data_IF_388698533296
#
_entry.id   IF_388698533296
#
_cell.length_a   1.000
_cell.length_b   1.000
_cell.length_c   1.000
_cell.angle_alpha   90.00
_cell.angle_beta   90.00
_cell.angle_gamma   90.00
#
_symmetry.space_group_name_H-M   'P 1'
#
loop_
_entity.id
_entity.type
_entity.pdbx_description
1 polymer ?
#
# COMPACT_ATOMS: atom_id res chain seq x y z
N UNK A 1 5.06 0.36 1.04
CA UNK A 1 5.52 -0.77 0.07
C UNK A 1 5.84 0.12 -1.02
N UNK A 2 7.02 -0.09 -2.11
CA UNK A 2 7.26 0.38 -3.22
C UNK A 2 7.01 -0.65 -4.67
N UNK A 3 6.51 -0.19 -5.37
CA UNK A 3 6.09 -0.88 -6.66
C UNK A 3 7.29 0.08 -7.60
N UNK A 4 8.33 -0.69 -7.69
CA UNK A 4 9.06 0.01 -9.46
C UNK A 4 8.96 0.03 -10.33
N UNK A 5 7.96 -1.35 -10.65
CA UNK A 5 7.82 -2.13 -12.04
C UNK A 5 6.25 -0.98 -12.67
N UNK A 6 6.17 -1.26 -13.83
CA UNK A 6 5.04 -0.68 -14.76
C UNK A 6 3.77 -1.87 -14.15
N UNK A 7 2.86 -1.60 -14.13
CA UNK A 7 1.74 -1.84 -13.80
C UNK A 7 1.03 -2.82 -15.42
N UNK A 8 0.89 -3.73 -15.68
CA UNK A 8 1.01 -4.98 -16.61
C UNK A 8 -0.71 -5.78 -16.53
N UNK A 9 -1.46 -5.36 -15.29
CA UNK A 9 -2.60 -5.81 -14.80
C UNK A 9 -2.38 -7.60 -15.02
N UNK A 10 -1.58 -8.13 -14.86
CA UNK A 10 -1.27 -9.23 -15.03
C UNK A 10 -2.11 -9.75 -13.54
N UNK A 11 -2.87 -11.24 -13.05
CA UNK A 11 -3.05 -11.90 -12.59
C UNK A 11 -2.09 -12.17 -11.84
N UNK A 12 -0.91 -12.76 -12.04
CA UNK A 12 0.43 -12.73 -11.12
C UNK A 12 0.37 -11.80 -10.30
N UNK A 13 1.07 -10.49 -10.76
CA UNK A 13 1.08 -9.08 -10.14
C UNK A 13 0.03 -8.58 -9.27
N UNK A 14 -1.41 -8.52 -9.57
CA UNK A 14 -2.35 -8.65 -8.55
C UNK A 14 -2.42 -9.54 -7.34
N UNK A 15 -2.08 -10.96 -7.86
CA UNK A 15 -2.09 -11.83 -6.68
C UNK A 15 -0.83 -10.93 -5.74
N UNK A 16 0.18 -11.05 -6.39
CA UNK A 16 1.22 -10.63 -5.60
C UNK A 16 1.07 -9.17 -4.57
N UNK A 17 0.64 -8.88 -5.47
CA UNK A 17 0.07 -6.96 -4.19
C UNK A 17 -0.73 -7.62 -3.77
N UNK A 18 -1.75 -8.18 -3.68
CA UNK A 18 -2.52 -8.83 -2.23
C UNK A 18 -1.91 -9.82 -1.24
N UNK A 19 -1.33 -10.32 -1.68
CA UNK A 19 -0.57 -11.29 -0.94
C UNK A 19 0.35 -10.54 0.32
N UNK A 20 1.44 -9.21 -0.40
CA UNK A 20 1.85 -7.88 0.24
C UNK A 20 1.12 -7.65 1.42
N UNK A 21 -0.17 -7.07 1.16
CA UNK A 21 -1.16 -6.95 1.53
C UNK A 21 -1.93 -7.49 2.70
N UNK A 22 -2.40 -8.82 2.49
CA UNK A 22 -2.74 -10.00 3.42
C UNK A 22 -1.18 -10.07 4.91
N UNK A 23 -0.19 -10.02 4.71
CA UNK A 23 1.26 -10.24 4.78
C UNK A 23 0.97 -9.10 6.17
N UNK A 24 0.96 -7.36 5.29
CA UNK A 24 1.10 -6.60 6.22
C UNK A 24 -0.04 -6.65 7.44
N UNK A 25 -1.27 -6.49 6.80
CA UNK A 25 -2.32 -6.47 7.35
C UNK A 25 -2.86 -7.70 8.75
N UNK A 26 -2.25 -8.56 8.58
CA UNK A 26 -2.02 -9.90 9.56
C UNK A 26 -1.11 -9.57 10.63
N UNK A 27 -0.03 -8.99 10.22
CA UNK A 27 0.95 -8.23 11.40
C UNK A 27 0.39 -6.62 12.36
N UNK A 28 -0.72 -6.38 11.09
CA UNK A 28 -0.65 -5.52 12.09
C UNK A 28 -2.22 -5.57 13.31
N UNK A 29 -3.10 -6.58 12.62
CA UNK A 29 -4.24 -7.13 12.95
C UNK A 29 -3.76 -7.60 14.67
N UNK A 30 -2.74 -8.50 14.18
CA UNK A 30 -3.04 -10.12 14.83
C UNK A 30 -2.24 -9.48 16.04
N UNK A 31 -1.64 -8.04 16.73
CA UNK A 31 -1.22 -7.19 17.41
C UNK A 31 0.23 -7.82 18.03
N UNK A 32 1.06 -8.61 17.17
CA UNK A 32 2.54 -8.50 16.82
C UNK A 32 3.53 -7.31 17.35
N UNK A 33 2.64 -6.20 16.59
CA UNK A 33 2.96 -5.08 16.88
C UNK A 33 2.83 -4.50 18.07
N UNK A 34 1.81 -4.61 19.14
CA UNK A 34 1.46 -4.40 20.68
C UNK A 34 2.19 -5.37 21.22
N UNK A 35 2.73 -6.48 21.16
CA UNK A 35 3.69 -7.29 21.72
C UNK A 35 4.83 -6.83 21.88
N UNK A 36 5.45 -6.95 20.75
CA UNK A 36 6.98 -6.79 20.18
C UNK A 36 7.67 -5.13 20.30
N UNK A 37 6.39 -4.61 20.07
CA UNK A 37 6.77 -2.92 20.22
C UNK A 37 5.73 -2.35 20.50
N UNK A 38 5.84 -2.42 22.20
CA UNK A 38 4.20 -1.47 22.68
C UNK A 38 4.31 0.35 22.76
N UNK A 39 5.34 0.62 21.94
CA UNK A 39 5.16 2.08 21.87
C UNK A 39 4.43 2.48 20.31
N UNK A 40 4.29 1.25 19.99
CA UNK A 40 3.11 1.25 18.74
C UNK A 40 1.92 0.67 18.89
N UNK A 41 1.67 0.47 20.22
CA UNK A 41 -0.30 0.31 20.75
C UNK A 41 -0.63 1.61 20.55
N UNK A 42 -2.01 1.36 20.18
CA UNK A 42 -2.89 1.94 20.03
C UNK A 42 -2.71 3.06 19.19
N UNK A 43 -1.50 3.50 18.17
CA UNK A 43 -1.20 4.47 17.51
C UNK A 43 -2.03 4.01 15.66
N UNK A 44 -2.35 5.01 14.96
CA UNK A 44 -3.12 4.77 13.89
C UNK A 44 -1.85 3.91 12.42
N UNK A 45 -2.44 3.35 12.05
CA UNK A 45 -1.58 2.33 11.35
C UNK A 45 -2.02 3.15 9.96
N UNK A 46 -1.05 3.16 8.91
CA UNK A 46 -0.87 3.26 7.68
C UNK A 46 0.13 2.92 6.30
N UNK A 47 -0.63 2.60 5.50
CA UNK A 47 0.33 1.69 4.05
C UNK A 47 0.03 2.73 3.41
N UNK A 48 1.39 2.84 2.98
CA UNK A 48 1.79 3.76 1.66
C UNK A 48 2.21 1.98 0.49
N UNK A 49 1.36 2.89 -0.59
CA UNK A 49 2.17 2.13 -1.93
C UNK A 49 2.70 3.04 -2.90
N UNK A 50 4.40 2.78 -3.12
CA UNK A 50 4.75 4.28 -3.57
C UNK A 50 5.05 3.72 -4.84
N UNK A 51 4.20 4.28 -6.02
CA UNK A 51 4.55 3.80 -7.25
C UNK A 51 5.76 4.17 -8.28
N UNK A 52 6.01 4.01 -8.82
CA UNK A 52 7.10 4.45 -9.88
C UNK A 52 6.18 5.15 -10.62
N UNK A 53 4.99 4.36 -11.38
CA UNK A 53 4.30 4.80 -12.32
C UNK A 53 3.29 4.53 -11.89
N UNK A 54 2.01 5.12 -12.53
CA UNK A 54 0.47 5.17 -12.89
C UNK A 54 -0.13 4.03 -12.36
N UNK A 55 -0.82 3.13 -11.72
CA UNK A 55 -1.52 2.02 -11.30
C UNK A 55 -2.38 1.87 -12.96
N UNK A 56 -2.69 0.82 -13.97
CA UNK A 56 -3.72 0.65 -14.08
C UNK A 56 -4.72 0.30 -13.77
N UNK A 57 -6.29 0.41 -14.79
CA UNK A 57 -7.36 0.54 -14.20
C UNK A 57 -7.91 -0.95 -13.46
N UNK A 58 -7.17 -2.24 -13.75
CA UNK A 58 -7.39 -3.06 -12.65
C UNK A 58 -6.47 -3.24 -11.16
N UNK A 59 -5.40 -3.07 -11.70
CA UNK A 59 -4.49 -2.56 -9.77
C UNK A 59 -5.38 -1.12 -9.24
N UNK A 60 -5.92 -0.43 -9.79
CA UNK A 60 -6.54 0.41 -9.25
C UNK A 60 -7.91 0.14 -8.26
N UNK A 61 -8.67 -0.75 -9.07
CA UNK A 61 -9.57 -1.62 -8.90
C UNK A 61 -9.56 -2.55 -8.03
N UNK A 62 -8.33 -3.13 -7.78
CA UNK A 62 -7.73 -4.15 -6.32
C UNK A 62 -7.52 -2.96 -5.46
N UNK A 63 -6.76 -2.15 -5.88
CA UNK A 63 -6.28 -0.91 -4.58
C UNK A 63 -7.76 -0.58 -3.97
N UNK A 64 -8.58 -0.16 -4.61
CA UNK A 64 -10.10 0.15 -4.20
C UNK A 64 -10.65 -0.72 -3.22
N UNK A 65 -10.73 -1.81 -3.92
CA UNK A 65 -11.12 -3.05 -2.62
C UNK A 65 -11.00 -3.04 -1.13
N UNK A 66 -9.37 -3.12 -1.47
CA UNK A 66 -8.65 -3.01 -0.34
C UNK A 66 -8.26 -1.95 0.76
N UNK A 67 -8.63 -1.02 0.04
CA UNK A 67 -8.99 0.19 0.67
C UNK A 67 -10.00 0.43 1.44
N UNK A 68 -11.09 -0.30 1.29
CA UNK A 68 -12.45 -0.30 1.55
C UNK A 68 -12.33 -1.23 2.86
N UNK A 69 -11.73 -2.35 2.81
CA UNK A 69 -10.99 -3.47 3.58
C UNK A 69 -10.43 -2.58 5.03
N UNK A 70 -9.64 -1.89 4.28
CA UNK A 70 -8.67 -1.34 5.57
C UNK A 70 -9.30 -0.44 6.05
N UNK A 71 -10.28 0.24 5.92
CA UNK A 71 -10.85 1.39 6.44
C UNK A 71 -11.68 0.94 7.55
N UNK A 72 -12.51 -0.22 7.33
CA UNK A 72 -13.16 -0.60 8.52
C UNK A 72 -12.15 -1.56 9.49
N UNK A 73 -10.79 -1.51 9.34
CA UNK A 73 -9.65 -0.91 10.80
C UNK A 73 -9.18 -0.50 11.01
N UNK A 74 -9.63 0.67 10.80
CA UNK A 74 -8.67 2.04 10.92
C UNK A 74 -7.57 2.49 10.54
N UNK A 75 -7.39 1.52 9.28
CA UNK A 75 -6.11 1.38 8.67
C UNK A 75 -5.92 2.17 7.58
N UNK A 76 -5.35 3.42 7.15
CA UNK A 76 -5.14 4.17 5.75
C UNK A 76 -4.42 3.51 5.15
N UNK A 77 -4.82 3.62 4.02
CA UNK A 77 -4.57 3.51 2.84
C UNK A 77 -3.91 4.27 1.53
N UNK A 78 -2.76 4.68 1.42
CA UNK A 78 -2.76 6.00 0.20
C UNK A 78 -1.38 5.23 -0.88
N UNK A 79 -1.72 5.51 -2.03
CA UNK A 79 -1.09 5.42 -3.20
C UNK A 79 -0.52 6.52 -3.46
N UNK A 80 0.73 5.90 -3.46
CA UNK A 80 1.71 7.75 -4.21
C UNK A 80 2.37 7.74 -5.54
N UNK A 81 1.89 8.07 -6.16
CA UNK A 81 2.83 8.20 -7.42
C UNK A 81 4.33 9.49 -7.61
N UNK A 82 5.32 8.75 -7.65
CA UNK A 82 6.61 9.32 -7.91
C UNK A 82 6.18 10.17 -9.16
N UNK A 83 6.48 11.43 -8.70
CA UNK A 83 5.60 12.43 -10.26
C UNK A 83 7.40 12.96 -11.26
N UNK A 84 7.03 12.38 -11.60
CA UNK A 84 8.55 12.84 -13.45
C UNK A 84 8.69 14.28 -13.13
N UNK A 85 7.34 14.98 -12.54
CA UNK A 85 7.63 16.58 -12.87
C UNK A 85 8.32 17.40 -10.91
N UNK A 86 9.42 16.73 -10.47
CA UNK A 86 10.36 17.35 -9.66
C UNK A 86 11.67 17.05 -10.14
N UNK A 87 11.49 17.30 -11.90
CA UNK A 87 13.21 17.74 -12.49
C UNK A 87 13.05 19.20 -13.74
N UNK A 88 11.86 19.87 -13.19
CA UNK A 88 11.76 21.07 -13.37
C UNK A 88 11.99 22.45 -12.64
N UNK A 89 12.66 22.64 -12.10
CA UNK A 89 13.03 23.78 -11.02
C UNK A 89 14.36 23.84 -10.49
N UNK A 90 15.31 24.47 -11.32
CA UNK A 90 16.66 25.19 -11.07
C UNK A 90 18.02 24.62 -11.63
N UNK A 91 18.13 25.72 -12.56
CA UNK A 91 19.40 26.66 -12.75
C UNK A 91 19.10 27.51 -13.75
#
# INVERSE_FOLDING_TARGET
MNEPDEWNGSDEQLLALQERFNTYVSFLLDGEMATDHTHLAGKPARIEVRCAHMPDARALELLALIYDQLAFQEIKLEVVVRDKESMTKSE
#
